data_IF_398259492341
#
_entry.id   IF_398259492341
#
_cell.length_a   1.000
_cell.length_b   1.000
_cell.length_c   1.000
_cell.angle_alpha   90.00
_cell.angle_beta   90.00
_cell.angle_gamma   90.00
#
_symmetry.space_group_name_H-M   'P 1'
#
loop_
_entity.id
_entity.type
_entity.pdbx_description
1 polymer ?
#
# COMPACT_ATOMS: atom_id res chain seq x y z
N UNK A 1 50.83 13.86 -4.40
CA UNK A 1 49.58 13.58 -3.32
C UNK A 1 48.71 12.73 -4.30
N UNK A 2 49.30 11.37 -4.20
CA UNK A 2 48.36 10.51 -5.13
C UNK A 2 46.82 10.47 -4.38
N UNK A 3 46.26 10.49 -4.68
CA UNK A 3 44.54 10.06 -4.78
C UNK A 3 44.34 8.87 -4.77
N UNK A 4 44.07 8.09 -3.37
CA UNK A 4 43.57 7.13 -3.15
C UNK A 4 42.40 6.67 -3.46
N UNK A 5 42.09 6.56 -4.83
CA UNK A 5 40.85 6.18 -5.98
C UNK A 5 39.93 5.04 -5.35
N UNK A 6 40.85 4.22 -4.41
CA UNK A 6 40.23 3.05 -4.07
C UNK A 6 39.80 3.33 -2.70
N UNK A 7 40.31 3.94 -1.54
CA UNK A 7 39.77 4.64 -0.37
C UNK A 7 38.51 5.66 -0.68
N UNK A 8 38.17 6.57 -2.11
CA UNK A 8 37.19 7.23 -2.63
C UNK A 8 36.21 6.69 -3.01
N UNK A 9 36.39 5.29 -3.66
CA UNK A 9 35.28 4.74 -4.37
C UNK A 9 34.38 3.65 -3.07
N UNK A 10 35.03 3.10 -2.11
CA UNK A 10 34.62 2.88 -1.01
C UNK A 10 33.63 3.71 0.10
N UNK A 11 34.05 4.91 0.06
CA UNK A 11 33.44 5.70 0.87
C UNK A 11 32.22 6.20 0.19
N UNK A 12 32.53 6.47 -1.36
CA UNK A 12 31.20 6.72 -2.30
C UNK A 12 30.19 5.23 -1.97
N UNK A 13 30.44 4.14 -2.42
CA UNK A 13 29.46 2.94 -2.72
C UNK A 13 28.86 3.00 -0.74
N UNK A 14 29.51 3.38 0.32
CA UNK A 14 28.83 3.25 1.26
C UNK A 14 27.99 4.39 1.41
N UNK A 15 28.19 5.64 1.31
CA UNK A 15 27.35 6.60 1.34
C UNK A 15 26.24 6.30 0.43
N UNK A 16 26.22 5.89 -0.82
CA UNK A 16 24.94 5.33 -1.82
C UNK A 16 24.19 4.28 -1.47
N UNK A 17 24.79 3.38 -0.37
CA UNK A 17 24.20 2.45 0.11
C UNK A 17 23.38 2.93 1.67
N UNK A 18 24.12 3.42 2.24
CA UNK A 18 23.46 4.77 3.41
C UNK A 18 21.76 5.08 2.85
N UNK A 19 21.91 6.03 1.80
CA UNK A 19 21.16 6.90 1.38
C UNK A 19 20.04 6.05 1.45
N UNK A 20 20.11 4.95 0.34
CA UNK A 20 19.13 3.97 -0.30
C UNK A 20 18.86 3.06 1.26
N UNK A 21 19.18 2.52 1.83
CA UNK A 21 18.80 2.34 3.63
C UNK A 21 17.80 3.24 3.97
N UNK A 22 18.35 4.74 3.60
CA UNK A 22 17.32 5.76 4.55
C UNK A 22 16.29 6.05 3.63
N UNK A 23 15.97 6.42 2.85
CA UNK A 23 15.45 6.20 1.78
C UNK A 23 14.13 5.30 1.62
N UNK A 24 14.81 3.62 1.78
CA UNK A 24 13.47 2.57 1.97
C UNK A 24 12.83 2.67 3.41
N UNK A 25 13.77 2.90 4.24
CA UNK A 25 12.97 3.12 5.75
C UNK A 25 11.96 4.25 5.99
N UNK A 26 11.94 5.62 5.13
CA UNK A 26 11.51 6.43 5.14
C UNK A 26 9.96 6.37 4.39
N UNK A 27 10.29 5.40 3.48
CA UNK A 27 9.49 4.89 2.17
C UNK A 27 8.29 3.91 3.14
N UNK A 28 8.72 2.84 3.66
CA UNK A 28 8.10 2.13 4.99
C UNK A 28 7.49 2.40 5.47
N UNK A 29 8.11 3.54 6.89
CA UNK A 29 7.01 4.41 7.98
C UNK A 29 6.37 4.98 6.76
N UNK A 30 6.17 5.87 6.13
CA UNK A 30 5.00 6.87 5.24
C UNK A 30 3.94 5.62 5.12
N UNK A 31 4.20 4.20 4.92
CA UNK A 31 3.35 3.36 4.18
C UNK A 31 2.63 3.13 5.01
N UNK A 32 1.04 3.91 4.30
CA UNK A 32 0.00 3.57 5.51
C UNK A 32 -1.10 2.10 4.22
N UNK A 33 -0.93 1.40 5.43
CA UNK A 33 -1.55 0.41 4.55
C UNK A 33 -2.83 0.55 4.85
N UNK A 34 -4.50 0.27 4.06
CA UNK A 34 -5.21 0.27 3.86
C UNK A 34 -6.04 -1.44 3.80
N UNK A 35 -6.78 -1.47 4.74
CA UNK A 35 -7.53 -2.72 4.59
C UNK A 35 -9.10 -2.38 4.47
N UNK A 36 -9.39 -2.56 3.06
CA UNK A 36 -10.74 -2.32 2.06
C UNK A 36 -11.43 -2.98 2.91
N UNK A 37 -12.87 -2.34 3.80
CA UNK A 37 -13.90 -3.03 3.82
C UNK A 37 -15.69 -2.55 2.89
N UNK A 38 -15.59 -4.29 3.16
CA UNK A 38 -16.95 -4.53 2.10
C UNK A 38 -17.86 -4.61 2.63
N UNK A 39 -19.14 -3.35 2.82
CA UNK A 39 -20.53 -3.51 3.36
C UNK A 39 -21.39 -3.79 2.32
N UNK A 40 -22.48 -4.46 2.48
CA UNK A 40 -23.64 -4.73 1.59
C UNK A 40 -24.99 -3.97 2.25
N UNK A 41 -26.13 -3.09 1.50
CA UNK A 41 -26.80 -2.56 1.79
C UNK A 41 -27.88 -3.48 0.81
N UNK A 42 -29.04 -3.75 1.63
CA UNK A 42 -30.49 -4.77 0.67
C UNK A 42 -31.65 -3.96 0.50
N UNK A 43 -31.71 -3.10 1.40
CA UNK A 43 -33.36 -2.03 1.45
C UNK A 43 -32.79 -1.08 1.92
N UNK A 44 -33.35 0.23 1.49
CA UNK A 44 -33.53 1.39 1.55
C UNK A 44 -33.35 1.62 3.44
N UNK A 45 -32.30 2.00 4.14
CA UNK A 45 -32.51 2.19 5.30
C UNK A 45 -32.05 0.97 6.85
N UNK A 46 -31.99 0.24 5.62
CA UNK A 46 -31.21 -1.56 6.11
C UNK A 46 -29.81 -1.01 6.64
N UNK A 47 -29.47 -2.35 7.63
CA UNK A 47 -28.36 -2.84 8.05
C UNK A 47 -27.24 -2.50 7.55
N UNK A 48 -26.14 -1.63 7.65
CA UNK A 48 -24.86 -1.99 7.03
C UNK A 48 -23.97 -3.43 7.23
N UNK A 49 -24.41 -4.81 6.50
CA UNK A 49 -23.91 -5.71 6.69
C UNK A 49 -22.37 -6.05 6.02
N UNK A 50 -21.47 -6.55 7.04
CA UNK A 50 -20.21 -6.98 6.09
C UNK A 50 -20.47 -7.72 5.15
N UNK A 51 -20.07 -7.91 4.22
CA UNK A 51 -19.79 -8.85 3.40
C UNK A 51 -18.80 -9.16 2.27
N UNK A 52 -18.42 -10.62 1.99
CA UNK A 52 -17.06 -10.43 0.79
C UNK A 52 -17.47 -10.51 -0.69
N UNK A 53 -18.99 -10.49 -0.80
CA UNK A 53 -19.13 -10.62 -2.19
C UNK A 53 -18.82 -9.85 -3.03
N UNK A 54 -18.77 -9.85 -4.26
CA UNK A 54 -18.63 -8.50 -5.35
C UNK A 54 -19.78 -7.99 -5.50
N UNK A 55 -19.85 -6.75 -5.70
CA UNK A 55 -20.60 -6.06 -5.88
C UNK A 55 -21.27 -6.42 -7.28
N UNK A 56 -22.92 -6.79 -7.62
CA UNK A 56 -23.33 -6.83 -8.65
C UNK A 56 -22.96 -6.04 -10.14
N UNK A 57 -23.03 -6.48 -11.22
CA UNK A 57 -23.31 -5.62 -12.31
C UNK A 57 -24.11 -4.36 -12.09
N UNK A 58 -24.90 -4.56 -11.56
CA UNK A 58 -26.43 -3.91 -11.68
C UNK A 58 -26.61 -3.29 -10.21
N UNK A 59 -25.65 -3.83 -9.70
CA UNK A 59 -25.25 -2.85 -7.75
C UNK A 59 -25.07 -1.60 -8.13
N UNK A 60 -24.66 -0.54 -6.90
CA UNK A 60 -23.73 0.39 -6.99
C UNK A 60 -22.72 0.27 -5.93
N UNK A 61 -21.42 0.54 -6.01
CA UNK A 61 -20.27 0.59 -5.07
C UNK A 61 -20.37 2.15 -4.80
N UNK A 62 -20.25 2.74 -3.64
CA UNK A 62 -19.70 4.18 -2.99
C UNK A 62 -18.53 3.89 -2.07
N UNK A 63 -17.60 5.02 -2.28
CA UNK A 63 -16.68 4.69 -1.66
C UNK A 63 -16.63 6.05 -0.99
N UNK A 64 -15.95 5.34 0.17
CA UNK A 64 -15.48 6.95 1.14
C UNK A 64 -14.60 6.33 2.35
N UNK A 65 -14.34 7.51 3.04
CA UNK A 65 -13.12 7.14 4.28
C UNK A 65 -13.19 7.83 5.33
N UNK A 66 -13.37 6.71 6.10
CA UNK A 66 -13.95 7.07 7.51
C UNK A 66 -12.56 6.95 8.45
N UNK A 67 -12.48 7.72 9.71
CA UNK A 67 -11.41 7.69 10.42
C UNK A 67 -11.59 6.81 11.58
N UNK A 68 -11.13 5.96 11.49
CA UNK A 68 -11.18 5.23 13.07
C UNK A 68 -10.77 5.64 14.51
N UNK A 69 -11.30 5.52 15.17
CA UNK A 69 -11.03 6.09 16.65
C UNK A 69 -9.34 5.96 17.19
N UNK A 70 -8.96 5.29 16.46
CA UNK A 70 -7.62 5.50 16.60
C UNK A 70 -6.58 6.29 15.85
N UNK A 71 -7.25 7.13 15.20
CA UNK A 71 -6.68 8.35 13.95
C UNK A 71 -6.16 7.40 12.79
N UNK A 72 -6.34 6.14 12.18
CA UNK A 72 -6.11 5.88 11.08
C UNK A 72 -7.07 5.42 10.02
N UNK A 73 -7.28 6.43 8.85
CA UNK A 73 -8.24 6.63 7.55
C UNK A 73 -8.04 4.83 7.23
N UNK A 74 -9.64 4.86 6.97
CA UNK A 74 -9.76 3.44 6.62
C UNK A 74 -10.94 3.52 5.28
N UNK A 75 -10.30 3.00 4.09
CA UNK A 75 -11.50 3.05 3.18
C UNK A 75 -12.45 1.83 2.96
N UNK A 76 -13.88 2.47 3.07
CA UNK A 76 -15.28 1.82 3.24
C UNK A 76 -15.83 1.90 1.95
N UNK A 77 -15.80 0.39 1.47
CA UNK A 77 -16.85 0.33 0.25
C UNK A 77 -18.47 0.28 0.87
N UNK A 78 -19.22 0.69 -0.10
CA UNK A 78 -20.65 -0.21 0.49
C UNK A 78 -21.14 -0.24 -0.67
N UNK A 79 -21.61 -1.63 -0.80
CA UNK A 79 -22.42 -2.47 -2.20
C UNK A 79 -23.69 -2.11 -1.75
N UNK A 80 -24.24 -1.27 -2.67
CA UNK A 80 -26.19 -1.11 -2.54
C UNK A 80 -26.61 -2.33 -3.84
N UNK A 81 -27.39 -3.45 -3.34
CA UNK A 81 -27.57 -4.42 -3.90
C UNK A 81 -28.91 -4.26 -4.46
N UNK A 82 -29.31 -4.23 -5.80
CA UNK A 82 -30.17 -4.20 -6.64
C UNK A 82 -31.31 -5.31 -6.58
N UNK A 83 -32.57 -5.06 -6.07
CA UNK A 83 -33.85 -5.52 -5.80
C UNK A 83 -34.63 -5.59 -7.47
N UNK A 84 -35.28 -6.62 -7.47
CA UNK A 84 -36.43 -6.68 -8.85
C UNK A 84 -37.74 -5.94 -8.35
N UNK A 85 -38.41 -4.82 -9.75
CA UNK A 85 -39.33 -4.39 -9.40
C UNK A 85 -40.41 -4.97 -10.49
N UNK A 86 -42.08 -4.74 -10.11
CA UNK A 86 -42.94 -5.20 -10.96
C UNK A 86 -42.69 -5.21 -12.41
N UNK A 87 -41.83 -4.54 -13.24
CA UNK A 87 -41.42 -4.15 -14.44
C UNK A 87 -40.43 -5.21 -14.76
N UNK A 88 -39.58 -6.10 -13.87
CA UNK A 88 -38.96 -6.79 -14.40
C UNK A 88 -37.80 -6.05 -14.56
N UNK A 89 -37.39 -4.70 -13.83
CA UNK A 89 -36.44 -3.84 -14.01
C UNK A 89 -35.39 -4.48 -12.66
N UNK A 90 -34.18 -4.46 -12.62
CA UNK A 90 -33.46 -4.53 -11.33
C UNK A 90 -33.21 -2.93 -11.22
N UNK A 91 -33.08 -2.61 -10.12
CA UNK A 91 -33.37 -1.52 -9.55
C UNK A 91 -32.54 -0.88 -8.09
N UNK A 92 -31.61 0.07 -7.81
CA UNK A 92 -31.18 0.17 -6.53
C UNK A 92 -32.74 0.98 -5.53
N UNK A 93 -32.77 0.09 -4.50
CA UNK A 93 -33.80 0.66 -3.84
C UNK A 93 -33.31 2.42 -2.63
N UNK A 94 -33.63 3.31 -3.01
CA UNK A 94 -33.27 4.43 -2.18
C UNK A 94 -34.35 4.85 -1.63
N UNK A 95 -35.77 4.80 -1.71
CA UNK A 95 -36.65 5.20 -0.31
C UNK A 95 -37.51 4.27 -0.44
N UNK A 96 -38.29 4.70 1.12
CA UNK A 96 -39.61 3.90 1.39
C UNK A 96 -40.24 5.13 1.62
N UNK A 97 -42.38 5.10 0.68
CA UNK A 97 -42.75 6.19 0.85
C UNK A 97 -43.71 5.76 2.07
N UNK A 98 -44.59 6.95 2.79
CA UNK A 98 -45.18 6.50 4.00
C UNK A 98 -46.62 5.38 3.64
N UNK A 99 -46.18 4.91 2.58
CA UNK A 99 -47.46 3.91 2.31
C UNK A 99 -46.49 2.75 1.96
N UNK A 100 -45.50 2.43 2.49
CA UNK A 100 -44.40 1.19 2.15
C UNK A 100 -43.52 1.07 0.87
N UNK A 101 -44.31 1.73 -0.01
CA UNK A 101 -43.69 1.50 -1.03
C UNK A 101 -41.96 2.01 -1.44
N UNK A 102 -41.55 0.66 -1.88
CA UNK A 102 -40.09 0.98 -2.23
C UNK A 102 -39.78 2.20 -3.69
N UNK A 103 -39.16 2.77 -3.63
CA UNK A 103 -38.41 3.33 -4.74
C UNK A 103 -37.50 2.58 -5.55
N UNK A 104 -36.92 2.55 -6.52
CA UNK A 104 -35.71 2.16 -6.82
C UNK A 104 -35.66 2.95 -7.89
N UNK A 105 -34.48 3.48 -8.21
CA UNK A 105 -33.46 3.91 -9.13
C UNK A 105 -32.17 3.21 -10.21
N UNK A 106 -31.96 3.82 -11.34
CA UNK A 106 -30.58 2.99 -11.83
C UNK A 106 -29.48 3.73 -10.77
N UNK A 107 -28.44 2.95 -10.97
CA UNK A 107 -26.80 3.18 -10.12
C UNK A 107 -26.72 5.07 -10.76
N UNK A 108 -26.68 5.08 -11.72
CA UNK A 108 -26.04 6.84 -12.31
C UNK A 108 -26.79 7.62 -11.81
N UNK A 109 -28.29 7.67 -11.45
CA UNK A 109 -29.32 8.59 -11.07
C UNK A 109 -29.04 9.67 -9.83
N UNK A 110 -29.39 11.07 -10.27
CA UNK A 110 -28.84 11.68 -8.74
C UNK A 110 -29.99 10.98 -7.68
N UNK A 111 -31.19 10.52 -7.46
CA UNK A 111 -31.43 10.41 -6.77
C UNK A 111 -30.79 8.99 -5.46
N UNK A 112 -30.08 8.03 -6.64
CA UNK A 112 -28.89 7.34 -6.08
C UNK A 112 -27.93 7.78 -5.13
N UNK A 113 -27.49 8.70 -6.07
CA UNK A 113 -25.91 9.58 -5.36
C UNK A 113 -26.33 10.17 -4.16
N UNK A 114 -27.59 10.78 -4.26
CA UNK A 114 -28.37 11.75 -2.89
C UNK A 114 -28.40 10.59 -1.53
N UNK A 115 -29.11 9.33 -2.17
CA UNK A 115 -29.05 8.42 -1.44
C UNK A 115 -27.78 7.46 -0.25
N UNK A 116 -26.87 7.89 -1.67
CA UNK A 116 -25.60 7.20 -0.73
C UNK A 116 -24.69 7.90 -0.15
N UNK A 117 -24.73 9.60 -0.33
CA UNK A 117 -24.40 10.85 0.38
C UNK A 117 -25.32 10.82 2.12
N UNK A 118 -26.40 10.25 2.35
CA UNK A 118 -27.26 10.22 3.27
C UNK A 118 -26.86 9.23 3.87
N UNK A 119 -26.86 7.41 3.42
CA UNK A 119 -26.04 6.77 3.97
C UNK A 119 -24.46 6.87 4.55
N UNK A 120 -23.85 7.39 3.82
CA UNK A 120 -22.37 7.58 4.38
C UNK A 120 -22.15 8.54 5.30
N UNK A 121 -23.28 9.77 5.48
CA UNK A 121 -23.32 10.52 6.92
C UNK A 121 -24.17 9.64 7.99
N UNK A 122 -24.73 8.82 7.65
CA UNK A 122 -25.27 7.46 8.61
C UNK A 122 -24.62 6.68 8.98
N UNK A 123 -23.72 6.48 8.80
CA UNK A 123 -22.42 5.41 8.53
C UNK A 123 -21.76 5.06 10.09
N UNK A 124 -21.77 4.53 10.83
CA UNK A 124 -20.97 4.39 12.17
C UNK A 124 -20.38 3.14 12.25
N UNK A 125 -18.76 3.51 11.84
CA UNK A 125 -18.20 1.65 12.72
C UNK A 125 -18.27 1.13 13.70
N UNK A 126 -18.14 -0.28 13.40
CA UNK A 126 -18.55 -0.99 14.48
C UNK A 126 -17.52 -1.07 15.55
N UNK A 127 -17.23 -1.02 16.70
CA UNK A 127 -16.08 -1.28 17.46
C UNK A 127 -15.45 -2.86 17.02
N UNK A 128 -16.34 -3.61 16.70
CA UNK A 128 -15.98 -5.04 16.27
C UNK A 128 -15.29 -5.14 14.71
N UNK A 129 -15.46 -4.33 14.13
CA UNK A 129 -14.90 -3.54 12.48
C UNK A 129 -13.56 -3.19 12.63
N UNK A 130 -13.42 -2.02 13.95
CA UNK A 130 -12.33 -1.86 14.03
C UNK A 130 -11.07 -2.44 14.64
N UNK A 131 -11.51 -3.66 15.67
CA UNK A 131 -10.68 -4.29 16.01
C UNK A 131 -9.85 -5.17 14.49
N UNK A 132 -11.01 -5.64 13.46
CA UNK A 132 -10.23 -6.15 12.50
C UNK A 132 -9.66 -5.08 11.93
N UNK A 133 -10.19 -4.24 11.59
CA UNK A 133 -9.10 -3.30 10.60
C UNK A 133 -7.91 -2.87 11.18
N UNK A 134 -7.72 -2.90 12.92
CA UNK A 134 -6.59 -2.53 13.51
C UNK A 134 -5.72 -3.76 13.10
N UNK A 135 -5.82 -5.12 13.24
CA UNK A 135 -5.57 -6.66 13.27
C UNK A 135 -4.59 -6.45 11.90
N UNK A 136 -5.66 -6.66 10.46
CA UNK A 136 -5.72 -6.64 9.62
C UNK A 136 -4.13 -5.90 9.22
N UNK A 137 -4.83 -4.28 9.14
CA UNK A 137 -3.59 -2.97 9.27
C UNK A 137 -2.55 -3.56 9.82
N UNK A 138 -2.16 -4.23 11.14
CA UNK A 138 -1.34 -4.00 11.58
C UNK A 138 -0.06 -5.78 10.80
N UNK A 139 -1.24 -6.40 10.23
CA UNK A 139 -0.81 -7.71 9.77
C UNK A 139 0.03 -7.46 8.37
N UNK A 140 -0.92 -6.38 7.71
CA UNK A 140 -0.38 -6.01 5.85
C UNK A 140 0.72 -5.23 5.98
N UNK A 141 1.12 -4.02 7.09
CA UNK A 141 2.30 -3.03 7.70
C UNK A 141 3.67 -4.06 7.87
N UNK A 142 3.04 -5.47 8.78
CA UNK A 142 4.53 -6.26 9.26
C UNK A 142 5.25 -7.11 8.10
N UNK A 143 4.03 -7.21 7.45
CA UNK A 143 4.31 -8.21 5.64
C UNK A 143 4.76 -6.86 4.64
N UNK A 144 4.03 -6.22 4.93
CA UNK A 144 4.88 -4.94 3.75
C UNK A 144 6.89 -4.88 4.21
N UNK A 145 6.91 -4.65 5.48
CA UNK A 145 7.80 -4.26 6.44
C UNK A 145 9.08 -5.35 5.99
N UNK A 146 8.13 -6.96 6.12
CA UNK A 146 9.46 -7.64 6.14
C UNK A 146 9.64 -7.87 4.32
N UNK A 147 9.10 -7.38 3.62
CA UNK A 147 8.89 -7.78 2.30
C UNK A 147 9.75 -6.68 1.64
N UNK A 148 9.99 -5.25 2.23
CA UNK A 148 10.77 -4.34 2.06
C UNK A 148 12.13 -4.45 3.07
N UNK A 149 12.21 -5.15 3.69
CA UNK A 149 13.56 -4.99 4.96
C UNK A 149 14.66 -6.26 4.14
N UNK A 150 13.23 -7.26 2.93
CA UNK A 150 13.70 -8.46 2.29
C UNK A 150 14.66 -8.02 1.27
N UNK A 151 13.53 -7.00 0.55
CA UNK A 151 14.26 -6.04 -0.94
C UNK A 151 15.12 -5.34 -0.54
N UNK A 152 15.36 -4.71 0.37
CA UNK A 152 16.93 -3.71 0.94
C UNK A 152 17.72 -4.84 1.13
N UNK A 153 17.58 -5.80 1.78
CA UNK A 153 18.61 -7.06 2.40
C UNK A 153 19.35 -7.48 0.73
N UNK A 154 18.56 -7.90 0.40
CA UNK A 154 19.22 -8.56 -1.59
C UNK A 154 19.61 -7.12 -2.08
N UNK A 155 19.12 -6.11 -2.25
CA UNK A 155 19.52 -4.92 -2.81
C UNK A 155 20.73 -4.74 -2.75
N UNK A 156 20.94 -4.40 -0.91
CA UNK A 156 22.60 -4.20 -0.53
C UNK A 156 23.48 -5.30 -0.92
N UNK A 157 23.23 -6.56 -0.63
CA UNK A 157 24.23 -7.78 -1.23
C UNK A 157 24.37 -7.98 -2.78
N UNK A 158 23.32 -7.75 -3.35
CA UNK A 158 23.95 -7.67 -4.71
C UNK A 158 24.59 -6.21 -5.18
N UNK A 159 24.34 -5.20 -4.74
CA UNK A 159 25.32 -4.29 -4.82
C UNK A 159 26.71 -4.24 -3.95
N UNK A 160 26.75 -4.77 -2.92
CA UNK A 160 27.67 -5.27 -2.24
C UNK A 160 29.00 -6.11 -3.49
N UNK A 161 28.64 -6.89 -4.21
CA UNK A 161 28.92 -7.88 -4.57
C UNK A 161 29.44 -7.35 -6.21
N UNK A 162 28.42 -6.47 -6.32
CA UNK A 162 28.95 -5.80 -7.52
C UNK A 162 30.44 -4.78 -7.51
N UNK A 163 30.32 -4.67 -6.58
CA UNK A 163 30.96 -3.10 -5.67
C UNK A 163 32.74 -3.82 -6.24
N UNK A 164 32.14 -5.22 -5.06
CA UNK A 164 33.20 -6.18 -5.07
C UNK A 164 34.06 -6.73 -6.25
N UNK A 165 33.24 -7.28 -7.47
CA UNK A 165 33.88 -7.37 -8.19
C UNK A 165 34.47 -6.53 -9.43
N UNK A 166 34.19 -5.46 -9.12
CA UNK A 166 34.54 -4.21 -9.85
C UNK A 166 36.00 -3.60 -8.88
N UNK A 167 35.88 -3.82 -7.76
CA UNK A 167 36.94 -3.69 -7.27
C UNK A 167 38.35 -5.06 -7.26
N UNK A 168 37.81 -6.24 -7.91
CA UNK A 168 38.75 -7.39 -8.31
C UNK A 168 39.33 -6.89 -9.49
N UNK A 169 38.34 -6.62 -10.54
CA UNK A 169 38.87 -6.43 -12.16
C UNK A 169 39.78 -5.19 -12.05
N UNK A 170 39.41 -3.68 -11.09
CA UNK A 170 40.40 -2.46 -11.46
C UNK A 170 41.59 -3.07 -10.77
N UNK A 171 41.47 -3.95 -9.66
CA UNK A 171 43.49 -4.49 -9.44
C UNK A 171 43.87 -5.13 -9.98
N UNK A 172 42.92 -6.11 -10.49
CA UNK A 172 44.16 -7.46 -11.80
C UNK A 172 44.04 -6.33 -12.66
N UNK A 173 43.90 -5.12 -13.44
CA UNK A 173 44.26 -4.48 -14.57
C UNK A 173 45.40 -3.56 -13.88
N UNK A 174 45.87 -3.28 -12.71
CA UNK A 174 46.66 -2.06 -11.99
C UNK A 174 47.95 -3.02 -11.54
N UNK A 175 47.62 -4.28 -11.12
CA UNK A 175 48.44 -5.22 -10.48
C UNK A 175 48.49 -4.88 -9.04
N UNK A 176 47.77 -4.76 -8.48
CA UNK A 176 47.35 -4.25 -7.20
C UNK A 176 47.67 -4.96 -5.71
N UNK A 177 48.49 -6.16 -5.46
CA UNK A 177 48.40 -7.35 -4.47
C UNK A 177 46.93 -6.92 -3.83
N UNK A 178 46.35 -8.11 -3.19
CA UNK A 178 44.57 -7.69 -2.50
C UNK A 178 45.56 -7.67 -1.10
N UNK A 179 44.86 -6.65 -0.53
CA UNK A 179 44.82 -5.81 0.76
C UNK A 179 45.91 -4.66 0.90
N UNK A 180 46.23 -4.27 -0.25
CA UNK A 180 46.90 -3.03 -0.75
C UNK A 180 46.15 -1.75 -1.57
N UNK A 181 46.33 -0.33 -1.29
CA UNK A 181 45.42 0.31 -1.72
C UNK A 181 46.54 1.35 -2.91
N UNK A 182 47.65 1.02 -2.96
CA UNK A 182 48.87 0.87 -3.91
C UNK A 182 49.89 -0.25 -4.43
N UNK A 183 50.36 -0.41 -6.00
CA UNK A 183 51.35 -0.56 -5.52
C UNK A 183 52.57 -0.48 -4.86
N UNK A 184 53.67 -1.20 -4.10
CA UNK A 184 54.75 -0.89 -3.52
C UNK A 184 55.45 -0.68 -4.43
N UNK A 185 56.07 0.48 -4.26
CA UNK A 185 57.13 1.26 -5.16
C UNK A 185 58.43 0.73 -4.53
N UNK A 186 58.60 -0.61 -4.45
CA UNK A 186 60.13 -0.79 -4.46
C UNK A 186 61.17 -0.01 -5.02
N UNK A 187 61.75 0.95 -4.51
CA UNK A 187 62.78 1.49 -4.73
C UNK A 187 63.43 0.25 -5.25
N UNK A 188 63.56 0.19 -6.98
CA UNK A 188 65.00 -0.33 -7.69
C UNK A 188 66.00 0.94 -7.59
N UNK A 189 66.55 0.27 -6.31
CA UNK A 189 68.00 1.78 -6.21
C UNK A 189 68.67 0.24 -6.46
N UNK A 190 69.05 0.65 -7.63
CA UNK A 190 70.82 0.26 -8.28
C UNK A 190 71.44 0.91 -8.64
#
# INVERSE_FOLDING_TARGET
MAVNVFAGARRVALTIAVVATIITIILLVMYKPYAPIRYGVRTPYGPFERTEESCPDEGSTHYFSVTTSKGKGSNVSVCFFPMEFEDGKRLIPYKVDEKGMIWGASRYTPEVTDYQSKMEKRFKLSPSDEQDIAKESSRLYRQKMMEGLGCLAIGLLLFSGVVWVIGWIVRGFLGIPQGMDSRDTMSADN
#
